data_IF_817825907064
#
_entry.id   IF_817825907064
#
_cell.length_a   1.000
_cell.length_b   1.000
_cell.length_c   1.000
_cell.angle_alpha   90.00
_cell.angle_beta   90.00
_cell.angle_gamma   90.00
#
_symmetry.space_group_name_H-M   'P 1'
#
loop_
_entity.id
_entity.type
_entity.pdbx_description
1 polymer ?
#
# COMPACT_ATOMS: atom_id res chain seq x y z
N UNK A 1 8.30 6.92 -4.81
CA UNK A 1 6.80 6.76 -4.23
C UNK A 1 6.58 8.25 -4.02
N UNK A 2 5.86 9.06 -4.42
CA UNK A 2 5.24 10.11 -3.64
C UNK A 2 3.72 9.77 -3.35
N UNK A 3 2.41 10.62 -2.55
CA UNK A 3 1.79 10.19 -2.49
C UNK A 3 0.50 10.13 -3.37
N UNK A 4 0.55 10.31 -4.70
CA UNK A 4 -0.54 10.58 -5.83
C UNK A 4 -1.24 9.48 -6.19
N UNK A 5 -0.57 8.36 -5.74
CA UNK A 5 -1.51 7.14 -6.39
C UNK A 5 -2.51 6.93 -5.05
N UNK A 6 -2.70 7.31 -4.19
CA UNK A 6 -3.45 6.95 -3.09
C UNK A 6 -2.59 5.91 -1.85
N UNK A 7 -1.54 5.85 -1.07
CA UNK A 7 -0.92 4.90 -0.67
C UNK A 7 -2.49 4.96 0.75
N UNK A 8 -1.62 3.42 1.27
CA UNK A 8 -0.98 2.50 1.73
C UNK A 8 -0.99 1.95 0.28
N UNK A 9 0.29 1.77 -0.75
CA UNK A 9 0.13 1.02 -1.42
C UNK A 9 0.37 -0.80 -1.39
N UNK A 10 -0.05 -1.28 -2.43
CA UNK A 10 0.38 -2.67 -2.63
C UNK A 10 1.83 -2.85 -3.95
N UNK A 11 3.00 -2.82 -3.14
CA UNK A 11 4.29 -2.64 -3.91
C UNK A 11 4.58 -4.03 -4.76
N UNK A 12 5.27 -4.30 -5.68
CA UNK A 12 5.92 -4.99 -6.27
C UNK A 12 7.37 -4.64 -6.78
N UNK A 13 8.01 -5.79 -6.87
CA UNK A 13 9.71 -5.79 -6.89
C UNK A 13 9.73 -6.83 -7.81
N UNK A 14 10.65 -7.18 -8.70
CA UNK A 14 11.12 -7.97 -9.56
C UNK A 14 12.06 -7.63 -9.70
N UNK A 15 13.34 -8.93 -9.64
CA UNK A 15 14.33 -8.96 -9.78
C UNK A 15 14.93 -10.21 -10.52
N UNK A 16 15.63 -10.01 -11.89
CA UNK A 16 16.03 -10.68 -12.48
C UNK A 16 14.69 -10.94 -13.89
N UNK A 17 14.75 -12.08 -14.89
CA UNK A 17 13.88 -12.18 -16.15
C UNK A 17 14.71 -12.12 -16.88
N UNK A 18 14.71 -13.15 -18.25
CA UNK A 18 15.66 -13.21 -19.47
C UNK A 18 15.12 -12.12 -20.23
N UNK A 19 14.21 -11.07 -19.98
CA UNK A 19 13.30 -10.28 -20.90
C UNK A 19 13.21 -9.24 -19.64
N UNK A 20 13.17 -7.61 -20.42
CA UNK A 20 12.11 -6.48 -20.00
C UNK A 20 11.12 -7.17 -20.19
N UNK A 21 10.02 -7.56 -21.08
CA UNK A 21 8.35 -7.91 -20.99
C UNK A 21 8.41 -8.57 -20.00
N UNK A 22 9.30 -10.17 -19.21
CA UNK A 22 9.23 -11.07 -18.41
C UNK A 22 9.04 -10.12 -17.59
N UNK A 23 10.16 -9.46 -17.20
CA UNK A 23 9.78 -8.70 -15.60
C UNK A 23 8.90 -7.79 -15.72
N UNK A 24 8.72 -7.06 -16.32
CA UNK A 24 7.43 -6.19 -16.38
C UNK A 24 5.60 -7.26 -15.98
N UNK A 25 5.69 -8.18 -17.11
CA UNK A 25 4.91 -9.24 -16.90
C UNK A 25 4.65 -9.67 -15.14
N UNK A 26 5.98 -9.93 -14.77
CA UNK A 26 6.39 -10.84 -13.29
C UNK A 26 5.44 -9.57 -12.76
N UNK A 27 6.11 -8.21 -12.76
CA UNK A 27 5.66 -6.83 -11.94
C UNK A 27 3.73 -7.11 -11.90
N UNK A 28 3.51 -7.10 -12.80
CA UNK A 28 2.02 -7.33 -12.96
C UNK A 28 1.64 -8.12 -12.33
N UNK A 29 1.66 -9.47 -12.34
CA UNK A 29 1.14 -10.65 -11.79
C UNK A 29 1.38 -10.74 -10.43
N UNK A 30 2.78 -10.14 -9.90
CA UNK A 30 3.03 -9.52 -7.87
C UNK A 30 2.12 -9.22 -7.98
N UNK A 31 2.07 -7.70 -8.02
CA UNK A 31 1.11 -6.92 -7.37
C UNK A 31 -0.21 -7.53 -7.46
N UNK A 32 -0.79 -8.52 -8.02
CA UNK A 32 -2.31 -8.63 -8.19
C UNK A 32 -2.11 -10.21 -7.01
N UNK A 33 -0.89 -10.25 -6.25
CA UNK A 33 -0.82 -11.98 -5.66
C UNK A 33 -0.90 -12.87 -5.95
N UNK A 34 -0.81 -12.71 -7.26
CA UNK A 34 -0.63 -13.99 -8.11
C UNK A 34 0.68 -15.16 -7.73
N UNK A 35 1.33 -14.34 -7.64
CA UNK A 35 2.97 -15.40 -7.28
C UNK A 35 2.74 -15.67 -5.93
N UNK A 36 1.97 -14.77 -4.60
CA UNK A 36 2.25 -15.53 -2.94
C UNK A 36 2.07 -17.05 -3.32
N UNK A 37 1.89 -18.44 -3.60
CA UNK A 37 2.09 -19.35 -3.80
C UNK A 37 3.46 -19.74 -4.41
N UNK A 38 4.38 -19.02 -4.42
CA UNK A 38 5.87 -19.41 -5.07
C UNK A 38 6.66 -19.68 -3.55
N UNK A 39 7.79 -20.67 -4.29
CA UNK A 39 8.77 -21.52 -3.29
C UNK A 39 9.23 -19.94 -2.65
N UNK A 40 9.63 -19.74 -1.12
CA UNK A 40 10.25 -18.97 -0.24
C UNK A 40 11.86 -18.89 -1.10
N UNK A 41 12.39 -19.83 -1.29
CA UNK A 41 14.05 -20.10 -1.81
C UNK A 41 14.13 -20.59 -2.89
N UNK A 42 15.47 -19.71 -3.72
CA UNK A 42 15.74 -20.64 -5.27
C UNK A 42 16.36 -21.64 -4.52
N UNK A 43 16.84 -22.06 -5.96
CA UNK A 43 17.30 -23.59 -5.88
C UNK A 43 18.29 -23.54 -7.19
N UNK A 44 19.39 -24.76 -7.15
CA UNK A 44 20.00 -25.02 -8.42
C UNK A 44 19.88 -24.63 -9.78
N UNK A 45 18.44 -24.81 -10.01
CA UNK A 45 17.63 -25.12 -11.45
C UNK A 45 17.43 -23.49 -11.99
N UNK A 46 17.84 -22.61 -10.86
CA UNK A 46 17.09 -21.21 -10.65
C UNK A 46 15.69 -20.73 -10.95
N UNK A 47 14.82 -21.72 -10.17
CA UNK A 47 13.29 -21.76 -10.24
C UNK A 47 13.08 -20.29 -9.43
N UNK A 48 12.53 -19.79 -10.05
CA UNK A 48 11.45 -18.41 -9.47
C UNK A 48 11.22 -18.60 -8.09
N UNK A 49 11.34 -17.41 -7.38
CA UNK A 49 11.28 -17.56 -5.32
C UNK A 49 10.44 -16.30 -5.49
N UNK A 50 10.08 -16.10 -4.59
CA UNK A 50 9.35 -14.67 -3.23
C UNK A 50 10.42 -14.66 -2.26
N UNK A 51 10.77 -13.57 -2.09
CA UNK A 51 11.76 -13.21 -1.34
C UNK A 51 11.38 -12.59 -0.15
N UNK A 52 10.53 -13.36 1.10
CA UNK A 52 10.34 -12.99 2.04
C UNK A 52 10.76 -12.69 2.62
N UNK A 53 12.03 -12.52 3.04
CA UNK A 53 13.35 -11.52 3.75
C UNK A 53 13.17 -10.44 3.44
N UNK A 54 13.46 -9.63 1.99
CA UNK A 54 13.52 -8.42 1.18
C UNK A 54 12.58 -8.21 1.90
N UNK A 55 11.31 -8.71 1.49
CA UNK A 55 9.92 -7.96 2.06
C UNK A 55 9.58 -7.54 3.15
N UNK A 56 10.20 -8.21 3.68
CA UNK A 56 10.04 -7.45 5.10
C UNK A 56 10.36 -6.36 5.76
N UNK A 57 12.05 -6.56 5.31
CA UNK A 57 12.81 -5.68 5.31
C UNK A 57 12.28 -4.12 4.30
N UNK A 58 11.90 -4.34 3.17
CA UNK A 58 11.34 -3.27 2.39
C UNK A 58 10.25 -2.55 3.21
N UNK A 59 9.30 -3.57 3.82
CA UNK A 59 7.76 -3.13 4.39
C UNK A 59 8.36 -2.04 5.41
N UNK A 60 9.02 -2.16 6.45
CA UNK A 60 10.12 -2.11 7.52
C UNK A 60 10.49 -1.06 7.20
N UNK A 61 11.15 -0.51 6.16
CA UNK A 61 12.17 0.46 5.61
C UNK A 61 10.75 1.37 5.05
N UNK A 62 9.85 1.09 4.16
CA UNK A 62 8.34 1.90 3.78
C UNK A 62 8.06 2.59 5.27
N UNK A 63 7.13 1.44 6.05
CA UNK A 63 7.03 2.36 7.42
C UNK A 63 8.04 3.80 8.05
N UNK A 64 8.68 3.70 7.82
CA UNK A 64 10.08 4.41 8.91
C UNK A 64 9.87 5.95 7.68
N UNK A 65 9.35 5.77 6.67
CA UNK A 65 9.30 6.88 5.47
C UNK A 65 8.69 7.82 6.32
N UNK A 66 7.73 7.52 7.15
CA UNK A 66 6.31 7.96 7.72
C UNK A 66 5.72 8.97 6.80
N UNK A 67 5.44 8.54 5.47
CA UNK A 67 4.37 9.37 4.32
C UNK A 67 3.55 8.08 4.35
N UNK A 68 2.08 8.24 3.94
CA UNK A 68 0.83 7.99 4.06
C UNK A 68 -0.36 8.26 3.14
N UNK A 69 -1.24 7.83 3.24
CA UNK A 69 -2.42 8.64 2.76
C UNK A 69 -1.75 10.30 2.56
N UNK A 70 -2.99 10.61 1.27
CA UNK A 70 -2.99 12.07 1.32
C UNK A 70 -3.93 12.56 2.15
N UNK A 71 -4.39 12.23 3.08
CA UNK A 71 -4.85 12.95 4.17
C UNK A 71 -4.49 12.68 5.64
N UNK A 72 -3.93 12.10 5.66
CA UNK A 72 -2.45 12.07 6.91
C UNK A 72 -2.49 10.74 7.41
N UNK A 73 -2.47 9.08 6.73
CA UNK A 73 -2.07 8.45 7.26
C UNK A 73 -0.93 8.41 7.65
N UNK A 74 0.03 7.47 8.25
CA UNK A 74 1.72 7.35 8.38
C UNK A 74 2.28 5.76 7.58
N UNK A 75 1.29 4.74 6.71
CA UNK A 75 1.76 4.04 6.39
C UNK A 75 1.87 4.19 4.65
N UNK A 76 3.14 3.76 3.91
CA UNK A 76 3.39 4.49 3.06
C UNK A 76 2.97 2.74 1.72
N UNK A 77 2.81 1.65 2.32
CA UNK A 77 2.59 0.41 1.92
C UNK A 77 1.90 -0.65 2.90
N UNK A 78 1.17 -1.54 2.47
CA UNK A 78 0.08 -2.22 2.64
C UNK A 78 0.92 -3.57 2.98
N UNK A 79 1.68 -4.04 1.71
CA UNK A 79 2.54 -5.24 1.78
C UNK A 79 3.36 -5.08 0.24
N UNK A 80 4.26 -5.51 0.28
CA UNK A 80 5.02 -5.61 -0.34
C UNK A 80 5.19 -7.17 -1.01
N UNK A 81 5.38 -7.39 -2.47
CA UNK A 81 6.22 -8.53 -2.73
C UNK A 81 7.46 -8.41 -3.58
N UNK A 82 8.49 -9.15 -3.68
CA UNK A 82 9.79 -9.75 -3.83
C UNK A 82 9.87 -10.63 -4.98
N UNK A 83 10.09 -10.79 -6.35
CA UNK A 83 9.95 -11.82 -7.19
C UNK A 83 11.51 -11.55 -7.70
N UNK A 84 12.10 -12.96 -7.20
CA UNK A 84 13.50 -13.35 -8.07
C UNK A 84 13.09 -14.48 -8.56
N UNK A 85 13.30 -13.79 -10.25
CA UNK A 85 13.57 -14.90 -11.66
C UNK A 85 15.00 -15.28 -11.84
N UNK A 86 15.31 -16.09 -12.17
CA UNK A 86 16.37 -16.65 -13.29
C UNK A 86 16.89 -15.31 -13.84
N UNK A 87 17.68 -15.09 -14.69
CA UNK A 87 18.98 -14.12 -15.55
C UNK A 87 19.78 -14.57 -15.84
N UNK A 88 19.85 -13.93 -17.14
CA UNK A 88 21.37 -13.88 -18.07
C UNK A 88 22.50 -13.84 -17.16
N UNK A 89 23.80 -13.91 -16.94
CA UNK A 89 24.89 -13.58 -15.77
C UNK A 89 24.54 -12.23 -16.45
N UNK A 90 25.34 -11.35 -17.57
CA UNK A 90 25.60 -9.63 -18.38
C UNK A 90 24.29 -9.44 -18.13
N UNK A 91 23.24 -9.58 -17.38
CA UNK A 91 22.13 -8.59 -16.96
C UNK A 91 21.76 -8.66 -16.14
N UNK A 92 20.40 -8.53 -15.34
CA UNK A 92 20.09 -8.26 -14.24
C UNK A 92 18.50 -6.62 -14.49
N UNK A 93 17.52 -7.39 -15.08
CA UNK A 93 16.55 -6.56 -14.89
C UNK A 93 15.64 -6.21 -13.82
N UNK A 94 15.35 -5.25 -13.51
CA UNK A 94 14.59 -4.56 -12.06
C UNK A 94 13.52 -4.06 -12.33
N UNK A 95 12.34 -4.59 -11.77
CA UNK A 95 11.16 -4.07 -12.32
C UNK A 95 10.34 -3.32 -11.05
N UNK A 96 9.70 -2.63 -10.82
CA UNK A 96 8.80 -2.06 -9.41
C UNK A 96 7.56 -1.84 -10.50
N UNK A 97 6.17 -1.98 -9.68
CA UNK A 97 4.99 -1.67 -9.81
C UNK A 97 4.09 -1.37 -8.28
N UNK A 98 3.58 -0.38 -8.84
CA UNK A 98 2.39 -0.30 -7.51
C UNK A 98 0.72 -0.48 -7.87
N UNK A 99 0.16 -0.64 -6.96
CA UNK A 99 -1.22 -0.90 -6.83
C UNK A 99 -1.79 0.24 -5.86
N UNK A 100 -2.83 1.07 -6.10
CA UNK A 100 -3.69 2.20 -4.93
C UNK A 100 -4.10 0.90 -3.88
N UNK A 101 -4.43 1.56 -2.80
CA UNK A 101 -5.32 0.98 -1.93
C UNK A 101 -6.54 0.70 -1.94
N UNK A 102 -6.87 1.32 -3.15
CA UNK A 102 -8.03 0.49 -3.85
C UNK A 102 -8.56 -0.72 -4.14
N UNK A 103 -6.91 -1.49 -4.87
CA UNK A 103 -7.03 -2.56 -4.85
C UNK A 103 -8.22 -3.48 -5.86
N UNK A 104 -8.53 -3.27 -6.63
CA UNK A 104 -9.82 -3.64 -7.94
C UNK A 104 -9.01 -4.64 -8.75
N UNK A 105 -9.08 -5.45 -8.11
CA UNK A 105 -8.53 -7.00 -8.65
C UNK A 105 -9.50 -7.83 -8.32
N UNK A 106 -10.19 -8.82 -8.65
CA UNK A 106 -10.69 -9.93 -8.69
C UNK A 106 -10.14 -11.35 -8.91
N UNK A 107 -9.93 -12.17 -8.65
CA UNK A 107 -9.24 -13.44 -9.29
C UNK A 107 -10.39 -14.22 -9.69
N UNK A 108 -9.99 -14.75 -11.13
CA UNK A 108 -11.36 -15.84 -11.55
C UNK A 108 -10.14 -16.84 -12.29
N UNK A 109 -10.98 -18.02 -11.91
CA UNK A 109 -10.82 -19.65 -12.45
C UNK A 109 -11.53 -19.94 -14.03
N UNK A 110 -11.38 -19.82 -15.14
CA UNK A 110 -12.28 -20.31 -15.46
C UNK A 110 -11.75 -21.53 -16.56
N UNK A 111 -12.58 -22.49 -16.36
CA UNK A 111 -12.23 -24.00 -17.31
C UNK A 111 -13.57 -24.84 -18.36
N UNK A 112 -14.03 -25.74 -18.37
CA UNK A 112 -14.98 -26.61 -19.30
C UNK A 112 -15.56 -26.92 -18.25
N UNK A 113 -15.46 -26.70 -17.09
CA UNK A 113 -16.74 -26.93 -16.22
C UNK A 113 -17.64 -25.49 -15.24
N UNK A 114 -16.47 -24.80 -15.78
CA UNK A 114 -17.35 -23.08 -15.66
C UNK A 114 -16.36 -21.74 -15.23
N UNK A 115 -16.87 -21.08 -14.94
CA UNK A 115 -16.58 -19.13 -13.99
C UNK A 115 -16.43 -19.75 -12.75
N UNK A 116 -15.30 -19.25 -12.10
CA UNK A 116 -15.08 -19.22 -10.55
C UNK A 116 -14.77 -18.12 -10.30
N UNK A 117 -15.16 -17.16 -9.46
CA UNK A 117 -14.63 -15.97 -9.41
C UNK A 117 -14.30 -16.15 -7.72
N UNK A 118 -13.30 -15.00 -6.86
CA UNK A 118 -12.89 -14.98 -5.65
C UNK A 118 -13.92 -14.46 -5.01
N UNK A 119 -14.53 -15.57 -3.75
CA UNK A 119 -15.70 -14.50 -3.13
C UNK A 119 -14.03 -13.35 -1.65
N UNK A 120 -15.47 -12.03 -2.26
CA UNK A 120 -15.01 -11.40 -2.04
C UNK A 120 -15.89 -11.05 -0.24
N UNK A 121 -15.26 -10.49 0.60
CA UNK A 121 -15.87 -10.36 1.61
C UNK A 121 -16.76 -9.21 2.23
N UNK A 122 -18.14 -10.10 2.42
CA UNK A 122 -19.55 -9.43 2.31
C UNK A 122 -19.57 -8.19 4.15
N UNK A 123 -18.69 -8.37 4.50
CA UNK A 123 -19.10 -7.61 5.99
C UNK A 123 -17.44 -7.16 5.89
N UNK A 124 -16.64 -6.46 5.07
CA UNK A 124 -15.44 -5.91 5.84
C UNK A 124 -15.29 -5.18 7.12
N UNK A 125 -16.46 -4.65 7.50
CA UNK A 125 -16.34 -3.92 8.84
C UNK A 125 -16.15 -4.95 9.85
N UNK A 126 -16.37 -6.18 9.81
CA UNK A 126 -15.78 -7.31 10.87
C UNK A 126 -14.34 -7.05 11.39
N UNK A 127 -13.77 -6.84 9.88
CA UNK A 127 -12.19 -6.73 9.93
C UNK A 127 -11.80 -5.30 10.96
N UNK A 128 -12.18 -4.54 11.03
CA UNK A 128 -11.96 -3.45 11.65
C UNK A 128 -11.51 -3.82 13.05
N UNK A 129 -10.23 -3.12 14.26
CA UNK A 129 -10.38 -4.03 15.54
C UNK A 129 -11.58 -3.46 16.04
N UNK A 130 -11.90 -3.30 17.56
CA UNK A 130 -13.02 -3.39 18.18
C UNK A 130 -12.85 -1.22 19.08
N UNK A 131 -11.40 -1.43 19.04
CA UNK A 131 -10.57 0.00 19.97
C UNK A 131 -10.89 1.45 18.34
N UNK A 132 -11.15 0.87 16.68
CA UNK A 132 -11.39 1.27 15.92
C UNK A 132 -12.71 1.85 15.77
N UNK A 133 -13.57 0.81 15.66
CA UNK A 133 -15.12 0.95 15.92
C UNK A 133 -15.43 1.94 16.63
N UNK A 134 -15.68 2.25 17.50
CA UNK A 134 -15.77 3.02 18.54
C UNK A 134 -14.26 3.95 18.69
N UNK A 135 -13.71 4.93 18.36
CA UNK A 135 -13.36 5.95 18.39
C UNK A 135 -13.60 6.58 20.04
N UNK A 136 -13.40 6.12 20.99
CA UNK A 136 -13.90 6.71 21.90
C UNK A 136 -13.39 8.14 21.95
N UNK A 137 -14.33 8.73 22.93
CA UNK A 137 -14.60 10.31 23.12
C UNK A 137 -13.17 10.85 23.66
N UNK A 138 -12.36 10.24 23.88
CA UNK A 138 -10.97 9.96 24.46
C UNK A 138 -9.46 10.79 23.57
N UNK A 139 -9.80 11.19 22.16
CA UNK A 139 -8.50 11.88 21.89
C UNK A 139 -9.01 13.36 21.42
N UNK A 140 -8.99 14.22 22.72
CA UNK A 140 -9.36 15.35 22.77
C UNK A 140 -8.30 16.03 21.90
N UNK A 141 -8.44 17.06 20.91
CA UNK A 141 -7.73 17.33 19.61
C UNK A 141 -7.72 18.67 20.57
N UNK A 142 -6.61 19.51 20.15
CA UNK A 142 -7.38 21.28 20.24
C UNK A 142 -7.99 21.69 18.98
N UNK A 143 -9.05 22.14 19.79
CA UNK A 143 -9.83 22.83 18.87
C UNK A 143 -9.56 23.69 17.97
N UNK A 144 -10.06 24.28 16.47
CA UNK A 144 -9.69 25.35 15.64
C UNK A 144 -10.84 25.80 15.24
N UNK A 145 -11.41 26.96 15.27
CA UNK A 145 -12.64 27.30 14.79
C UNK A 145 -12.06 28.70 13.35
N UNK A 146 -12.90 27.28 12.26
CA UNK A 146 -12.52 28.01 10.83
C UNK A 146 -13.17 29.24 10.84
N UNK A 147 -14.32 29.99 11.01
CA UNK A 147 -14.78 31.01 11.04
C UNK A 147 -14.94 32.15 11.36
N UNK A 148 -13.26 31.48 12.59
CA UNK A 148 -12.30 33.03 12.82
C UNK A 148 -11.46 33.43 11.59
N UNK A 149 -11.86 33.34 10.01
CA UNK A 149 -10.85 33.66 9.03
C UNK A 149 -9.51 32.79 9.02
N UNK A 150 -9.11 32.65 7.53
CA UNK A 150 -7.76 32.07 7.66
C UNK A 150 -6.78 32.61 8.19
N UNK A 151 -6.48 33.93 8.34
CA UNK A 151 -5.23 34.25 8.73
C UNK A 151 -5.33 33.93 10.43
N UNK A 152 -6.50 34.17 11.47
CA UNK A 152 -6.66 33.37 12.79
C UNK A 152 -5.98 32.04 12.95
N UNK A 153 -6.44 31.46 12.01
CA UNK A 153 -6.90 30.18 12.24
C UNK A 153 -4.93 29.73 11.73
N UNK A 154 -4.28 30.49 10.75
CA UNK A 154 -2.62 29.71 10.79
C UNK A 154 -2.10 30.38 11.88
N UNK A 155 -2.15 31.58 12.47
CA UNK A 155 -1.78 31.78 13.53
C UNK A 155 -2.06 31.24 14.42
N UNK A 156 -3.24 30.45 15.29
CA UNK A 156 -3.25 29.43 16.05
C UNK A 156 -2.57 28.12 15.39
N UNK A 157 -2.82 27.60 14.51
CA UNK A 157 -2.19 26.49 13.74
C UNK A 157 -0.53 26.29 13.91
N UNK A 158 0.13 27.58 13.61
CA UNK A 158 1.74 27.62 13.78
C UNK A 158 1.98 27.83 16.32
N UNK A 159 1.33 27.67 16.49
CA UNK A 159 1.69 27.04 18.27
C UNK A 159 1.92 26.11 18.02
N UNK A 160 1.89 25.04 17.46
CA UNK A 160 1.79 23.46 17.68
C UNK A 160 2.34 23.09 16.72
N UNK A 161 2.99 22.14 17.13
CA UNK A 161 4.10 21.25 16.60
C UNK A 161 2.83 20.10 14.94
N UNK A 162 3.99 19.94 14.26
CA UNK A 162 3.67 19.26 13.08
C UNK A 162 3.09 17.92 13.92
N UNK A 163 2.16 17.40 13.13
CA UNK A 163 1.20 16.32 13.44
C UNK A 163 0.72 15.68 14.86
N UNK A 164 0.18 17.51 15.12
CA UNK A 164 -0.48 17.95 16.25
C UNK A 164 -1.83 17.51 15.98
N UNK A 165 -2.54 16.79 16.78
CA UNK A 165 -3.94 16.34 16.76
C UNK A 165 -5.09 17.93 16.51
N UNK A 166 -5.98 18.04 16.04
CA UNK A 166 -6.86 19.18 15.84
C UNK A 166 -7.88 18.54 15.19
N UNK A 167 -9.33 19.14 16.28
CA UNK A 167 -10.27 19.07 15.72
C UNK A 167 -11.10 20.52 15.55
N UNK A 168 -11.22 20.67 13.92
CA UNK A 168 -11.91 21.50 13.23
C UNK A 168 -13.14 21.83 13.10
N UNK A 169 -13.67 22.77 13.78
CA UNK A 169 -15.10 23.34 13.86
C UNK A 169 -14.92 24.69 12.85
N UNK A 170 -16.08 24.91 11.68
CA UNK A 170 -16.76 25.61 10.94
C UNK A 170 -16.92 24.84 9.59
N UNK A 171 -17.29 25.90 8.59
CA UNK A 171 -17.26 25.33 6.83
C UNK A 171 -16.13 24.96 6.42
N UNK A 172 -16.15 23.75 5.77
CA UNK A 172 -15.05 23.05 5.27
C UNK A 172 -15.89 23.00 3.39
N UNK A 173 -14.77 23.23 2.85
CA UNK A 173 -14.69 22.95 1.71
C UNK A 173 -14.33 21.50 1.18
N UNK A 174 -14.99 20.70 1.40
CA UNK A 174 -14.27 19.01 0.59
C UNK A 174 -13.73 18.75 -1.10
N UNK A 175 -12.94 18.92 -1.83
CA UNK A 175 -12.54 19.09 -3.11
C UNK A 175 -11.51 18.08 -3.65
N UNK A 176 -11.37 17.38 -4.47
CA UNK A 176 -10.64 16.70 -5.15
C UNK A 176 -10.13 17.18 -6.46
#
# INVERSE_FOLDING_TARGET
>A
LGTAACPPYHIAFVIGGTSAEKNLLTVKLASIKYYDELPTTGDETGRAFRDIDLENKLLEEAHKIGLGAQFGGKYLAHDIRVIRLPRHGASCPIGMGVSCSADRNIKAKINKDGIWLEKMDENPTELIPEELRNPGEGTKGIEIDLDKGIDAVRAELSKYPVSTRVNLKGTIIVAR
#
